data_IF_700851567698
#
_entry.id   IF_700851567698
#
_cell.length_a   1.000
_cell.length_b   1.000
_cell.length_c   1.000
_cell.angle_alpha   90.00
_cell.angle_beta   90.00
_cell.angle_gamma   90.00
#
_symmetry.space_group_name_H-M   'P 1'
#
loop_
_entity.id
_entity.type
_entity.pdbx_description
1 polymer ?
#
# COMPACT_ATOMS: atom_id res chain seq x y z
N UNK A 1 29.77 -15.22 -17.85
CA UNK A 1 28.81 -16.01 -16.94
C UNK A 1 28.71 -14.22 -15.88
N UNK A 2 27.85 -13.34 -16.20
CA UNK A 2 27.38 -12.38 -15.32
C UNK A 2 27.10 -11.47 -16.48
N UNK A 3 25.54 -11.44 -16.60
CA UNK A 3 24.63 -10.21 -16.96
C UNK A 3 23.25 -10.45 -17.29
N UNK A 4 22.77 -10.34 -15.59
CA UNK A 4 21.38 -10.34 -15.55
C UNK A 4 20.52 -9.26 -14.51
N UNK A 5 21.59 -8.53 -13.85
CA UNK A 5 21.12 -7.23 -12.85
C UNK A 5 20.92 -5.84 -13.48
N UNK A 6 20.30 -6.09 -14.67
CA UNK A 6 20.05 -4.26 -15.53
C UNK A 6 18.69 -4.47 -16.18
N UNK A 7 17.97 -5.30 -15.78
CA UNK A 7 16.92 -5.32 -16.83
C UNK A 7 15.49 -5.36 -15.90
N UNK A 8 15.63 -5.51 -14.57
CA UNK A 8 14.53 -5.74 -13.58
C UNK A 8 14.09 -4.30 -13.18
N UNK A 9 15.38 -3.47 -13.02
CA UNK A 9 15.24 -1.87 -12.43
C UNK A 9 14.55 -1.22 -13.74
N UNK A 10 14.55 -0.66 -15.13
CA UNK A 10 14.25 -0.25 -16.05
C UNK A 10 12.81 -0.58 -16.17
N UNK A 11 12.03 -1.85 -16.18
CA UNK A 11 10.78 -2.45 -16.19
C UNK A 11 9.82 -1.80 -15.03
N UNK A 12 10.16 -1.17 -14.09
CA UNK A 12 8.86 -0.68 -13.30
C UNK A 12 9.16 0.57 -13.44
N UNK A 13 10.42 1.38 -13.76
CA UNK A 13 9.96 2.61 -13.73
C UNK A 13 9.62 3.34 -15.20
N UNK A 14 9.66 2.23 -16.63
CA UNK A 14 8.48 2.47 -17.29
C UNK A 14 7.10 2.12 -17.25
N UNK A 15 6.89 1.44 -16.58
CA UNK A 15 5.56 1.56 -16.27
C UNK A 15 4.85 2.69 -14.95
N UNK A 16 5.70 2.93 -14.37
CA UNK A 16 5.53 4.31 -14.12
C UNK A 16 5.42 5.56 -14.66
N UNK A 17 5.87 5.92 -15.93
CA UNK A 17 5.51 7.19 -16.83
C UNK A 17 4.03 6.91 -17.39
N UNK A 18 4.49 5.68 -17.83
CA UNK A 18 3.04 5.59 -18.84
C UNK A 18 1.63 5.87 -18.26
N UNK A 19 1.33 5.67 -16.71
CA UNK A 19 0.38 6.46 -15.99
C UNK A 19 0.42 7.51 -15.76
N UNK A 20 1.21 8.75 -15.79
CA UNK A 20 0.89 10.34 -15.93
C UNK A 20 0.33 10.56 -17.37
N UNK A 21 0.92 10.43 -17.92
CA UNK A 21 1.08 10.94 -19.63
C UNK A 21 -0.22 10.09 -20.34
N UNK A 22 -1.03 9.31 -20.10
CA UNK A 22 -2.02 8.51 -20.59
C UNK A 22 -3.74 9.37 -19.99
N UNK A 23 -3.39 9.99 -18.90
CA UNK A 23 -4.90 10.51 -18.42
C UNK A 23 -5.10 11.73 -18.12
N UNK A 24 -4.09 12.94 -18.66
CA UNK A 24 -4.76 14.51 -19.20
C UNK A 24 -4.92 14.57 -20.71
N UNK A 25 -6.17 15.27 -20.59
CA UNK A 25 -6.50 15.18 -22.20
C UNK A 25 -6.49 17.22 -21.45
N UNK A 26 -6.55 18.14 -22.26
CA UNK A 26 -6.83 19.70 -22.53
C UNK A 26 -8.00 19.49 -22.64
N UNK A 27 -8.57 21.09 -22.30
CA UNK A 27 -9.99 21.28 -22.44
C UNK A 27 -10.66 21.53 -21.04
N UNK A 28 -10.77 22.52 -20.44
CA UNK A 28 -12.52 22.56 -19.97
C UNK A 28 -13.08 23.26 -20.86
N UNK A 29 -14.35 22.64 -20.36
CA UNK A 29 -15.90 23.67 -19.96
C UNK A 29 -16.66 23.52 -18.88
N UNK A 30 -16.69 25.16 -18.09
CA UNK A 30 -17.43 25.06 -17.37
C UNK A 30 -18.63 24.27 -16.63
N UNK A 31 -19.20 24.53 -15.46
CA UNK A 31 -19.56 24.09 -14.11
C UNK A 31 -20.63 23.85 -14.99
N UNK A 32 -22.01 23.19 -14.40
CA UNK A 32 -23.26 23.45 -13.61
C UNK A 32 -23.71 22.48 -12.65
N UNK A 33 -24.27 22.66 -11.61
CA UNK A 33 -24.22 22.00 -10.30
C UNK A 33 -25.23 21.44 -10.45
N UNK A 34 -25.27 20.20 -9.17
CA UNK A 34 -26.30 19.60 -8.87
C UNK A 34 -26.35 19.35 -6.81
N UNK A 35 -27.13 19.53 -6.04
CA UNK A 35 -27.05 19.92 -4.58
C UNK A 35 -27.15 18.06 -4.80
N UNK A 36 -26.74 17.65 -3.69
CA UNK A 36 -26.91 16.56 -3.10
C UNK A 36 -27.02 16.30 -1.58
N UNK A 37 -28.22 16.90 -0.41
CA UNK A 37 -27.91 16.12 0.82
C UNK A 37 -27.66 15.19 1.23
N UNK A 38 -26.70 14.53 2.11
CA UNK A 38 -26.56 13.71 2.57
C UNK A 38 -27.13 13.46 4.04
N UNK A 39 -28.30 13.09 3.96
CA UNK A 39 -29.34 12.62 5.40
C UNK A 39 -28.76 12.34 6.18
N UNK A 40 -28.57 12.62 7.97
CA UNK A 40 -27.49 12.20 8.79
C UNK A 40 -28.40 11.19 9.63
N UNK A 41 -27.91 9.73 9.50
CA UNK A 41 -28.61 8.67 9.66
C UNK A 41 -28.12 7.64 10.01
N UNK A 42 -26.76 7.62 9.95
CA UNK A 42 -25.77 6.19 10.51
C UNK A 42 -24.71 6.90 11.51
N UNK A 43 -25.60 7.05 12.75
CA UNK A 43 -24.76 6.95 13.94
C UNK A 43 -25.16 6.40 15.69
N UNK A 44 -25.70 5.12 15.22
CA UNK A 44 -26.64 4.56 15.88
C UNK A 44 -25.55 2.86 15.70
N UNK A 45 -24.35 2.40 16.05
CA UNK A 45 -23.72 1.19 16.24
C UNK A 45 -22.73 1.63 17.04
N UNK A 46 -22.41 2.10 18.05
CA UNK A 46 -21.01 1.99 19.23
C UNK A 46 -21.60 1.09 20.16
N UNK A 47 -21.40 0.18 20.77
CA UNK A 47 -21.48 -0.95 21.69
C UNK A 47 -20.47 -1.46 22.38
N UNK A 48 -18.71 -0.54 21.93
CA UNK A 48 -17.90 -1.39 22.93
C UNK A 48 -17.39 0.18 23.03
N UNK A 49 -17.22 0.67 24.58
CA UNK A 49 -16.59 2.16 24.81
C UNK A 49 -14.92 2.14 24.30
N UNK A 50 -14.75 2.65 23.43
CA UNK A 50 -13.34 3.26 22.88
C UNK A 50 -12.68 4.02 23.78
N UNK A 51 -11.92 3.03 24.64
CA UNK A 51 -10.94 3.77 25.69
C UNK A 51 -9.99 4.92 25.11
N UNK A 52 -10.61 6.16 25.33
CA UNK A 52 -9.66 7.07 25.41
C UNK A 52 -8.88 7.43 25.64
N UNK A 53 -7.81 7.28 25.81
CA UNK A 53 -6.49 7.25 26.50
C UNK A 53 -6.16 8.81 27.08
N UNK A 54 -5.95 9.20 28.42
CA UNK A 54 -5.76 10.06 29.21
C UNK A 54 -4.26 11.05 28.79
N UNK A 55 -3.34 10.47 28.29
CA UNK A 55 -2.29 10.34 27.62
C UNK A 55 -1.91 9.31 26.90
N UNK A 56 -0.18 9.09 26.44
CA UNK A 56 0.62 7.95 25.01
C UNK A 56 0.28 7.07 26.47
N UNK A 57 0.37 7.17 27.59
CA UNK A 57 0.55 6.05 28.51
C UNK A 57 0.00 4.82 28.39
N UNK A 58 0.31 3.75 28.18
CA UNK A 58 -0.58 2.40 28.43
C UNK A 58 -1.18 1.87 27.06
N UNK A 59 -0.83 2.70 25.45
CA UNK A 59 -0.95 2.27 24.36
C UNK A 59 -0.15 1.48 24.06
N UNK A 60 1.11 0.69 24.42
CA UNK A 60 1.63 -0.33 24.24
C UNK A 60 0.71 -1.49 24.99
N UNK A 61 0.03 -1.38 26.10
CA UNK A 61 -0.68 -2.56 26.35
C UNK A 61 -1.56 -2.74 26.11
N UNK A 62 -2.52 -1.54 25.50
CA UNK A 62 -3.69 -1.85 24.46
C UNK A 62 -3.66 -2.51 22.74
N UNK A 63 -2.22 -2.09 22.25
CA UNK A 63 -2.05 -2.90 21.21
C UNK A 63 -1.28 -4.55 21.81
N UNK A 64 -0.81 -4.66 22.35
CA UNK A 64 -0.20 -6.41 22.93
C UNK A 64 -1.85 -6.59 23.56
N UNK A 65 -2.74 -6.07 23.95
CA UNK A 65 -4.12 -7.08 24.12
C UNK A 65 -4.54 -7.31 23.14
N UNK A 66 -4.75 -6.58 22.05
CA UNK A 66 -5.24 -6.25 20.92
C UNK A 66 -4.99 -7.34 20.05
N UNK A 67 -3.15 -7.51 19.89
CA UNK A 67 -2.88 -8.43 19.07
C UNK A 67 -2.50 -10.02 19.83
N UNK A 68 -2.83 -10.10 21.23
CA UNK A 68 -2.66 -11.46 21.86
C UNK A 68 -4.55 -11.44 21.13
N UNK A 69 -5.62 -10.89 21.66
CA UNK A 69 -6.70 -11.36 20.97
C UNK A 69 -7.18 -11.72 19.77
N UNK A 70 -6.07 -11.68 18.72
CA UNK A 70 -5.82 -12.38 17.66
C UNK A 70 -5.41 -13.86 17.54
N UNK A 71 -5.00 -14.33 18.55
CA UNK A 71 -4.53 -15.51 18.81
C UNK A 71 -3.51 -16.04 18.05
N UNK A 72 -2.48 -15.34 17.16
CA UNK A 72 -1.66 -14.91 16.53
C UNK A 72 -0.50 -14.37 17.29
N UNK A 73 1.03 -15.19 17.30
CA UNK A 73 2.35 -14.74 17.65
C UNK A 73 3.16 -13.10 16.79
N UNK A 74 3.08 -12.41 17.70
CA UNK A 74 3.79 -11.04 17.13
C UNK A 74 5.08 -11.45 16.31
N UNK A 75 5.92 -12.21 16.26
CA UNK A 75 6.73 -12.66 15.61
C UNK A 75 6.25 -13.62 14.59
N UNK A 76 5.24 -14.36 14.33
CA UNK A 76 5.07 -14.79 13.13
C UNK A 76 4.28 -13.75 12.08
N UNK A 77 3.40 -13.01 12.92
CA UNK A 77 2.74 -11.55 12.01
C UNK A 77 4.05 -10.73 11.46
N UNK A 78 5.08 -10.80 12.28
CA UNK A 78 6.26 -9.91 11.59
C UNK A 78 7.13 -10.68 10.60
N UNK A 79 6.93 -11.85 10.85
CA UNK A 79 8.17 -12.51 10.26
C UNK A 79 7.39 -12.26 8.34
N UNK A 80 5.93 -12.52 8.86
CA UNK A 80 4.87 -12.70 7.53
C UNK A 80 5.26 -11.24 6.33
N UNK A 81 5.17 -10.13 7.67
CA UNK A 81 4.93 -8.78 6.74
C UNK A 81 6.68 -8.94 5.68
N UNK A 82 7.36 -9.11 7.00
CA UNK A 82 8.83 -8.91 5.85
C UNK A 82 9.27 -9.82 5.14
N UNK A 83 8.58 -10.72 4.81
CA UNK A 83 8.48 -11.50 3.83
C UNK A 83 7.95 -11.46 2.68
N UNK A 84 6.47 -11.21 2.59
CA UNK A 84 5.13 -10.97 2.02
C UNK A 84 5.09 -9.89 1.23
N UNK A 85 4.46 -8.74 2.08
CA UNK A 85 4.52 -7.15 1.87
C UNK A 85 5.43 -6.64 2.05
N UNK A 86 6.75 -6.49 2.42
CA UNK A 86 7.81 -5.24 2.93
C UNK A 86 8.58 -5.05 1.41
N UNK A 87 8.67 -6.57 0.43
CA UNK A 87 8.84 -6.47 -1.08
C UNK A 87 8.25 -5.43 -1.87
N UNK A 88 6.79 -5.16 -1.51
CA UNK A 88 6.37 -4.11 -2.72
C UNK A 88 6.35 -3.08 -1.85
N UNK A 89 6.73 -2.41 -0.45
CA UNK A 89 6.46 -1.49 -0.14
C UNK A 89 7.64 -1.58 1.28
N UNK A 90 9.16 -1.06 0.49
CA UNK A 90 10.45 -1.17 1.75
C UNK A 90 10.40 0.32 2.16
N UNK A 91 9.12 0.51 3.37
CA UNK A 91 9.60 1.30 3.79
C UNK A 91 9.77 1.20 5.44
N UNK A 92 10.17 0.45 5.62
CA UNK A 92 10.89 0.14 7.57
C UNK A 92 12.17 -1.18 7.32
N UNK A 93 13.05 -0.46 7.88
CA UNK A 93 14.62 -1.65 8.08
C UNK A 93 13.72 -2.84 8.73
N UNK A 94 14.52 -4.06 8.50
CA UNK A 94 14.25 -4.87 9.39
C UNK A 94 14.90 -5.37 10.41
N UNK A 95 16.36 -4.71 10.15
CA UNK A 95 17.32 -4.30 11.10
C UNK A 95 17.06 -3.62 12.57
N UNK A 96 16.66 -2.75 12.48
CA UNK A 96 15.93 -1.28 12.89
C UNK A 96 14.68 -2.02 13.56
N UNK A 97 13.85 -2.25 12.67
CA UNK A 97 12.86 -3.03 13.29
C UNK A 97 12.81 -4.17 14.69
N UNK A 98 13.98 -5.17 13.95
CA UNK A 98 14.09 -5.97 15.33
C UNK A 98 14.81 -5.65 16.48
N UNK A 99 15.43 -4.19 16.30
CA UNK A 99 15.94 -4.20 17.07
C UNK A 99 15.61 -3.40 18.75
N UNK A 100 14.80 -2.87 17.81
CA UNK A 100 13.50 -2.05 18.57
C UNK A 100 12.78 -2.78 19.24
N UNK A 101 12.64 -4.12 18.58
CA UNK A 101 11.23 -5.07 19.29
C UNK A 101 12.26 -6.07 20.48
N UNK A 102 13.69 -6.14 20.19
CA UNK A 102 14.37 -6.61 21.03
C UNK A 102 14.69 -6.34 22.55
N UNK A 103 14.66 -5.26 21.93
CA UNK A 103 15.15 -3.79 23.54
C UNK A 103 14.21 -3.67 24.54
N UNK A 104 13.89 -4.74 24.73
CA UNK A 104 12.84 -5.33 26.61
C UNK A 104 13.15 -5.12 27.47
N UNK A 105 13.63 -3.84 28.07
CA UNK A 105 14.04 -2.94 28.72
C UNK A 105 12.78 -2.09 29.25
N UNK A 106 12.75 -1.19 28.06
CA UNK A 106 11.88 -0.33 28.30
C UNK A 106 10.42 0.01 27.57
N UNK A 107 9.19 0.37 28.08
CA UNK A 107 7.90 0.33 27.37
C UNK A 107 8.23 1.00 25.69
N UNK A 108 7.83 0.14 24.74
CA UNK A 108 7.76 0.93 23.66
C UNK A 108 7.31 1.79 23.32
N UNK A 109 7.62 3.07 22.92
CA UNK A 109 6.69 4.50 22.27
C UNK A 109 5.74 4.34 21.45
N UNK A 110 4.73 4.93 21.62
CA UNK A 110 3.00 4.97 21.12
C UNK A 110 2.74 4.26 19.66
N UNK A 111 3.90 5.25 18.66
CA UNK A 111 4.15 5.65 17.83
C UNK A 111 4.98 4.22 17.10
N UNK A 112 5.52 3.94 18.14
CA UNK A 112 6.58 1.93 17.54
C UNK A 112 5.30 1.14 17.63
N UNK A 113 4.39 1.74 18.89
CA UNK A 113 3.17 0.59 19.16
C UNK A 113 2.28 0.47 18.03
N UNK A 114 1.89 1.45 17.60
CA UNK A 114 0.98 1.60 16.79
C UNK A 114 1.24 1.10 15.43
N UNK A 115 2.81 1.37 15.04
CA UNK A 115 3.63 0.81 13.94
C UNK A 115 2.78 -0.56 13.70
N UNK A 116 3.97 -1.69 14.59
CA UNK A 116 3.48 -2.90 14.79
C UNK A 116 1.99 -3.30 15.06
N UNK A 117 1.34 -2.86 15.36
CA UNK A 117 -0.15 -2.94 15.16
C UNK A 117 -0.31 -2.73 14.04
N UNK A 118 -0.04 -2.05 13.03
CA UNK A 118 -0.56 -1.88 11.55
C UNK A 118 0.43 -2.72 10.77
N UNK A 119 1.60 -3.16 11.02
CA UNK A 119 2.18 -4.40 10.71
C UNK A 119 1.17 -5.65 10.92
N UNK A 120 0.85 -5.77 11.82
CA UNK A 120 0.39 -7.10 12.40
C UNK A 120 -1.23 -7.29 11.54
N UNK A 121 -1.97 -5.68 11.85
CA UNK A 121 -3.05 -6.01 10.79
C UNK A 121 -3.06 -6.14 9.07
N UNK A 122 -1.43 -5.37 8.94
CA UNK A 122 -1.12 -6.32 6.95
C UNK A 122 -1.14 -7.78 7.32
N UNK A 123 -0.24 -8.44 7.99
CA UNK A 123 0.27 -9.56 7.91
C UNK A 123 -1.07 -10.61 7.96
N UNK A 124 -1.65 -10.04 9.33
CA UNK A 124 -2.83 -11.35 9.72
C UNK A 124 -3.89 -11.63 8.45
N UNK A 125 -3.69 -12.89 8.35
CA UNK A 125 -4.70 -13.66 8.34
C UNK A 125 -5.59 -14.44 8.86
N UNK A 126 -6.75 -14.24 8.43
CA UNK A 126 -8.07 -15.25 9.80
C UNK A 126 -7.82 -16.78 9.54
N UNK A 127 -7.59 -17.38 10.72
CA UNK A 127 -7.48 -19.07 10.07
C UNK A 127 -8.64 -19.41 10.04
N UNK A 128 -8.85 -19.85 8.13
CA UNK A 128 -9.83 -20.98 8.03
C UNK A 128 -10.00 -22.33 8.32
N UNK A 129 -8.64 -22.94 9.30
CA UNK A 129 -8.64 -24.24 9.28
C UNK A 129 -9.16 -24.98 10.53
N UNK A 130 -10.02 -24.33 10.88
CA UNK A 130 -10.55 -24.73 12.03
C UNK A 130 -12.21 -24.34 12.28
N UNK A 131 -13.28 -25.29 12.43
CA UNK A 131 -14.40 -24.73 13.05
C UNK A 131 -14.28 -24.69 14.75
N UNK A 132 -14.68 -23.72 15.15
CA UNK A 132 -14.64 -22.85 16.58
C UNK A 132 -14.56 -24.35 17.33
N UNK A 133 -13.75 -24.42 18.50
CA UNK A 133 -13.76 -25.63 19.13
C UNK A 133 -14.44 -25.49 20.05
N UNK A 134 -15.57 -26.40 20.70
CA UNK A 134 -16.07 -25.71 22.22
C UNK A 134 -15.32 -25.42 22.97
N UNK A 135 -15.48 -23.93 23.44
CA UNK A 135 -14.47 -23.44 24.38
C UNK A 135 -12.97 -21.78 23.73
N UNK A 136 -13.00 -22.56 22.31
CA UNK A 136 -11.96 -21.17 21.66
C UNK A 136 -12.45 -20.01 22.01
N UNK A 137 -11.95 -19.25 22.63
CA UNK A 137 -12.51 -17.89 22.65
C UNK A 137 -12.31 -17.01 21.41
N UNK A 138 -13.36 -16.54 20.83
CA UNK A 138 -13.96 -15.64 19.36
C UNK A 138 -12.15 -14.92 19.11
N UNK A 139 -11.73 -14.96 18.28
CA UNK A 139 -10.45 -14.68 17.83
C UNK A 139 -11.36 -13.59 17.36
N UNK A 140 -10.18 -11.96 17.35
CA UNK A 140 -10.99 -10.67 16.79
C UNK A 140 -10.69 -10.86 15.36
N UNK A 141 -11.90 -10.42 14.69
CA UNK A 141 -12.29 -10.66 13.49
C UNK A 141 -11.36 -8.87 12.74
N UNK A 142 -10.90 -9.73 11.97
CA UNK A 142 -9.98 -8.32 11.18
C UNK A 142 -10.51 -7.27 10.66
N UNK A 143 -11.74 -6.89 10.37
CA UNK A 143 -12.67 -5.79 10.69
C UNK A 143 -12.62 -4.95 11.98
N UNK A 144 -12.42 -6.10 13.37
CA UNK A 144 -12.59 -5.58 14.55
C UNK A 144 -11.14 -5.07 14.53
N UNK A 145 -9.88 -5.62 14.08
CA UNK A 145 -8.84 -5.69 14.19
C UNK A 145 -8.29 -3.85 13.56
N UNK A 146 -8.89 -3.65 12.42
CA UNK A 146 -8.50 -2.85 11.39
C UNK A 146 -9.12 -1.43 11.88
N UNK A 147 -10.83 -1.52 12.86
CA UNK A 147 -11.35 -0.27 13.55
C UNK A 147 -10.74 -0.02 14.84
N UNK A 148 -10.01 -1.02 15.24
CA UNK A 148 -8.98 -0.99 16.69
C UNK A 148 -7.72 -0.08 16.08
N UNK A 149 -7.17 -0.68 15.60
CA UNK A 149 -5.79 -0.06 14.08
C UNK A 149 -5.60 1.33 14.52
N UNK A 150 -7.04 1.82 13.57
CA UNK A 150 -7.53 3.05 12.78
C UNK A 150 -7.78 3.99 14.20
N UNK A 151 -8.57 3.44 15.33
CA UNK A 151 -8.38 4.46 16.63
C UNK A 151 -7.44 4.56 17.58
N UNK A 152 -6.97 3.51 17.26
CA UNK A 152 -5.24 3.62 18.05
C UNK A 152 -4.76 4.81 17.36
N UNK A 153 -4.15 4.50 15.86
CA UNK A 153 -3.44 5.85 15.23
C UNK A 153 -4.19 7.35 14.95
N UNK A 154 -5.46 7.35 15.13
CA UNK A 154 -5.94 8.40 15.26
C UNK A 154 -5.64 9.30 16.94
N UNK A 155 -5.92 8.50 17.85
CA UNK A 155 -5.52 8.99 18.88
C UNK A 155 -4.30 9.42 19.20
N UNK A 156 -2.92 8.21 19.17
CA UNK A 156 -1.89 8.79 18.89
C UNK A 156 -1.39 10.02 18.20
N UNK A 157 -2.12 10.09 16.59
CA UNK A 157 -1.65 11.34 15.67
C UNK A 157 -2.35 12.39 16.91
N UNK A 158 -3.52 12.75 17.27
CA UNK A 158 -3.96 13.54 17.93
C UNK A 158 -3.17 14.31 19.62
N UNK A 159 -2.48 13.48 20.27
CA UNK A 159 -1.78 13.55 21.19
C UNK A 159 -0.20 14.08 20.91
N UNK A 160 0.51 13.71 19.72
CA UNK A 160 1.70 13.74 19.49
C UNK A 160 1.57 15.49 18.88
N UNK A 161 2.83 16.49 19.59
CA UNK A 161 3.35 17.49 18.83
C UNK A 161 3.45 17.27 17.69
N UNK A 162 4.57 16.70 17.18
CA UNK A 162 5.05 16.30 15.60
C UNK A 162 4.87 14.79 15.68
N UNK A 163 4.66 14.80 14.40
CA UNK A 163 4.17 13.10 13.64
C UNK A 163 5.78 12.60 13.60
N UNK A 164 5.77 11.37 13.49
CA UNK A 164 7.40 10.22 13.66
C UNK A 164 7.01 9.52 12.55
N UNK A 165 8.11 9.55 11.99
CA UNK A 165 8.47 8.38 10.72
C UNK A 165 7.86 7.03 10.74
N UNK A 166 7.64 6.97 12.46
CA UNK A 166 6.58 5.41 12.55
C UNK A 166 5.39 5.61 12.72
N UNK A 167 4.70 6.84 13.15
CA UNK A 167 3.72 7.43 12.68
C UNK A 167 2.99 7.00 11.63
N UNK A 168 3.71 7.95 10.22
CA UNK A 168 3.83 7.87 9.06
C UNK A 168 3.92 6.89 8.38
N UNK A 169 4.44 5.98 8.89
CA UNK A 169 4.84 4.90 8.34
C UNK A 169 3.22 3.78 8.47
N UNK A 170 3.29 4.19 9.36
CA UNK A 170 1.69 3.19 10.10
C UNK A 170 0.50 3.75 9.73
N UNK A 171 0.21 4.82 9.28
CA UNK A 171 -0.54 5.82 8.62
C UNK A 171 -0.66 5.08 6.77
N UNK A 172 0.41 5.39 6.24
CA UNK A 172 1.17 4.78 5.10
C UNK A 172 0.54 2.98 5.50
N UNK A 173 0.70 2.42 5.65
CA UNK A 173 0.66 0.62 5.90
C UNK A 173 -0.90 0.68 5.93
N UNK A 174 -1.77 1.90 6.86
CA UNK A 174 -3.03 1.64 6.80
C UNK A 174 -3.73 2.09 5.72
N UNK A 175 -3.74 3.21 5.04
CA UNK A 175 -3.87 3.22 3.60
C UNK A 175 -4.13 2.48 2.55
N UNK A 176 -2.89 1.66 2.82
CA UNK A 176 -2.66 0.79 1.69
C UNK A 176 -3.27 -0.30 2.01
N UNK A 177 -3.56 -1.00 3.33
CA UNK A 177 -4.77 -1.86 3.71
C UNK A 177 -5.82 -1.52 3.17
N UNK A 178 -6.84 -0.25 3.57
CA UNK A 178 -7.76 0.27 2.88
C UNK A 178 -7.82 -0.22 1.47
N UNK A 179 -7.24 0.13 0.43
CA UNK A 179 -6.54 -0.15 -0.80
C UNK A 179 -7.09 -1.31 -1.08
N UNK A 180 -6.20 -2.14 -0.54
CA UNK A 180 -6.18 -4.07 -0.99
C UNK A 180 -7.52 -4.37 -0.64
N UNK A 181 -8.21 -4.14 0.58
CA UNK A 181 -9.56 -4.03 0.90
C UNK A 181 -11.07 -3.69 -0.39
N UNK A 182 -10.21 -3.05 -1.07
CA UNK A 182 -10.98 -2.47 -2.10
C UNK A 182 -12.32 -0.84 -1.64
N UNK A 183 -11.44 -0.22 -1.09
CA UNK A 183 -11.76 1.15 -0.33
C UNK A 183 -11.29 2.59 -1.03
N UNK A 184 -10.77 2.35 -1.96
CA UNK A 184 -9.84 3.57 -2.79
C UNK A 184 -10.29 5.13 -2.11
N UNK A 185 -11.24 5.11 -2.23
CA UNK A 185 -11.94 6.72 -1.41
C UNK A 185 -11.71 6.76 0.02
N UNK A 186 -11.56 5.61 0.55
CA UNK A 186 -11.28 5.59 2.02
C UNK A 186 -9.83 5.78 2.50
N UNK A 187 -8.62 4.97 1.18
CA UNK A 187 -7.43 4.92 1.41
C UNK A 187 -6.91 6.20 0.89
N UNK A 188 -7.51 6.70 0.21
CA UNK A 188 -7.48 8.73 -0.68
C UNK A 188 -7.24 9.56 0.55
N UNK A 189 -8.52 9.25 1.58
CA UNK A 189 -8.62 10.33 2.75
C UNK A 189 -7.17 9.85 3.69
N UNK A 190 -6.88 8.53 3.90
CA UNK A 190 -5.93 8.36 4.71
C UNK A 190 -4.48 8.50 4.41
N UNK A 191 -4.37 8.79 2.84
CA UNK A 191 -2.98 9.02 2.20
C UNK A 191 -3.33 10.67 2.52
N UNK A 192 -4.31 11.20 1.90
CA UNK A 192 -3.59 12.80 2.32
C UNK A 192 -3.34 13.23 3.18
N UNK A 193 -4.17 12.07 4.64
CA UNK A 193 -3.42 13.30 5.89
C UNK A 193 -1.95 12.60 6.36
N UNK A 194 -1.57 11.14 5.54
CA UNK A 194 -0.12 10.29 5.56
C UNK A 194 0.61 11.76 4.82
N UNK A 195 0.12 12.47 3.64
CA UNK A 195 0.95 13.20 3.40
C UNK A 195 1.26 14.97 4.23
N UNK A 196 0.28 15.19 4.87
CA UNK A 196 0.09 15.74 5.59
C UNK A 196 1.10 15.87 6.95
N UNK A 197 1.15 14.93 7.46
CA UNK A 197 2.63 14.49 8.42
C UNK A 197 3.59 14.19 7.99
N UNK A 198 3.83 13.79 7.00
CA UNK A 198 4.69 13.80 5.79
C UNK A 198 5.61 15.13 5.93
N UNK A 199 4.65 16.01 5.10
CA UNK A 199 5.28 17.44 5.21
C UNK A 199 5.59 18.11 6.59
N UNK A 200 4.69 17.91 7.58
CA UNK A 200 5.02 18.42 9.21
C UNK A 200 6.44 17.43 9.88
N UNK A 201 6.61 16.57 9.00
CA UNK A 201 8.01 15.65 9.43
C UNK A 201 9.50 16.19 8.57
N UNK A 202 8.90 17.19 7.49
CA UNK A 202 9.95 17.74 6.74
C UNK A 202 10.35 16.05 5.84
N UNK A 203 10.12 15.36 5.98
CA UNK A 203 10.40 13.89 5.16
C UNK A 203 10.90 14.14 3.44
N UNK A 204 9.73 14.79 3.06
CA UNK A 204 9.76 14.85 1.48
C UNK A 204 10.98 15.77 0.85
N UNK A 205 12.17 16.36 1.56
CA UNK A 205 13.23 16.90 1.76
C UNK A 205 14.46 16.32 2.41
N UNK A 206 14.25 15.14 1.70
CA UNK A 206 14.97 14.00 2.80
C UNK A 206 17.00 14.43 2.17
N UNK A 207 16.99 14.92 1.51
CA UNK A 207 18.65 15.90 1.07
C UNK A 207 19.06 16.93 2.19
N UNK A 208 18.17 17.39 3.18
CA UNK A 208 18.32 18.32 4.20
C UNK A 208 18.82 17.84 5.77
N UNK A 209 18.48 15.94 5.92
CA UNK A 209 18.14 15.45 6.85
C UNK A 209 19.97 14.75 7.24
N UNK A 210 21.03 15.02 6.10
CA UNK A 210 22.12 14.51 6.01
C UNK A 210 23.02 15.36 7.18
N UNK A 211 22.44 17.09 7.67
CA UNK A 211 22.83 17.56 8.90
C UNK A 211 22.87 17.31 10.12
N UNK A 212 22.16 16.51 10.73
CA UNK A 212 21.30 16.07 11.75
C UNK A 212 21.35 14.76 12.66
N UNK A 213 22.13 14.08 13.80
CA UNK A 213 22.70 13.34 13.81
C UNK A 213 21.54 12.06 14.01
N UNK A 214 20.48 12.10 13.04
CA UNK A 214 20.31 10.62 13.00
C UNK A 214 20.21 9.53 12.18
N UNK A 215 20.41 8.55 12.45
CA UNK A 215 20.47 6.88 12.10
C UNK A 215 20.30 7.02 10.96
N UNK A 216 21.85 6.86 9.80
CA UNK A 216 21.14 7.03 7.95
C UNK A 216 20.07 5.80 8.21
N UNK A 217 19.60 4.91 8.60
CA UNK A 217 18.43 4.08 8.18
C UNK A 217 17.33 4.97 8.21
N UNK A 218 17.23 5.77 8.83
CA UNK A 218 16.21 6.54 9.35
C UNK A 218 15.90 7.57 8.52
N UNK A 219 17.07 8.12 7.95
CA UNK A 219 16.82 9.44 6.37
C UNK A 219 16.51 8.29 5.28
N UNK A 220 16.76 7.38 5.19
CA UNK A 220 16.27 6.22 4.00
C UNK A 220 14.96 5.50 4.25
N UNK A 221 14.67 5.11 5.23
CA UNK A 221 13.17 4.90 5.49
C UNK A 221 12.05 6.29 5.19
N UNK A 222 12.62 7.43 6.00
CA UNK A 222 12.49 8.56 5.36
C UNK A 222 12.04 8.91 3.96
N UNK A 223 13.04 8.60 2.98
CA UNK A 223 13.04 9.06 1.70
C UNK A 223 11.70 8.01 1.05
N UNK A 224 12.35 6.68 1.80
CA UNK A 224 10.87 5.63 1.03
C UNK A 224 9.87 5.55 1.71
N UNK A 225 9.64 6.28 2.82
CA UNK A 225 8.67 6.66 3.46
C UNK A 225 7.59 7.37 2.51
N UNK A 226 8.06 8.40 2.11
CA UNK A 226 7.81 9.84 1.32
C UNK A 226 7.56 9.44 -0.35
N UNK A 227 8.63 8.43 -0.75
CA UNK A 227 8.14 7.81 -1.96
C UNK A 227 6.82 6.85 -2.17
N UNK A 228 6.78 6.19 -1.21
CA UNK A 228 5.57 5.38 -0.72
C UNK A 228 4.21 6.60 -0.57
N UNK A 229 4.39 7.12 -0.06
CA UNK A 229 2.85 8.08 -0.40
C UNK A 229 2.45 8.84 -1.58
N UNK A 230 3.77 9.34 -1.82
CA UNK A 230 3.74 9.86 -3.42
C UNK A 230 3.11 8.33 -4.42
N UNK A 231 4.00 7.48 -4.04
CA UNK A 231 3.10 6.64 -5.46
C UNK A 231 1.63 5.71 -5.08
N UNK A 232 1.24 5.61 -4.07
CA UNK A 232 0.08 5.49 -3.50
C UNK A 232 -1.14 6.07 -3.69
N UNK A 233 -0.85 7.29 -3.28
CA UNK A 233 -1.62 8.32 -3.99
C UNK A 233 -2.04 8.27 -4.93
N UNK A 234 -1.33 8.27 -5.97
CA UNK A 234 -1.84 8.08 -7.39
C UNK A 234 -2.04 7.29 -8.09
N UNK A 235 -1.94 5.92 -7.22
CA UNK A 235 -2.73 5.04 -7.61
C UNK A 235 -3.94 4.89 -7.21
N UNK A 236 -3.98 5.26 -6.09
CA UNK A 236 -5.88 5.19 -5.02
C UNK A 236 -6.28 6.31 -6.37
N UNK A 237 -5.93 7.24 -6.46
CA UNK A 237 -6.64 8.28 -7.54
C UNK A 237 -7.37 7.79 -8.81
N UNK A 238 -5.99 6.43 -9.66
CA UNK A 238 -6.77 6.11 -10.93
C UNK A 238 -7.74 5.14 -10.68
N UNK A 239 -7.76 4.30 -8.90
CA UNK A 239 -9.31 3.55 -8.77
C UNK A 239 -10.33 4.29 -8.29
N UNK A 240 -10.11 5.46 -8.09
CA UNK A 240 -11.51 6.48 -7.49
C UNK A 240 -12.19 6.33 -8.63
N UNK A 241 -12.09 6.62 -9.29
CA UNK A 241 -12.67 7.69 -10.67
C UNK A 241 -13.03 8.61 -10.37
N UNK A 242 -13.40 9.70 -9.38
CA UNK A 242 -13.27 11.01 -9.23
C UNK A 242 -11.95 11.56 -8.93
N UNK A 243 -11.61 12.67 -10.86
CA UNK A 243 -10.19 13.13 -10.61
C UNK A 243 -10.08 14.29 -9.76
N UNK A 244 -11.37 14.71 -9.25
CA UNK A 244 -11.65 16.21 -8.56
C UNK A 244 -10.54 16.58 -7.75
N UNK A 245 -10.29 16.00 -6.43
CA UNK A 245 -9.27 16.80 -5.38
C UNK A 245 -8.32 16.77 -5.76
N UNK A 246 -7.80 17.81 -5.10
CA UNK A 246 -6.05 18.05 -5.47
C UNK A 246 -5.53 17.26 -4.81
N UNK A 247 -4.23 16.58 -5.25
CA UNK A 247 -3.13 15.87 -4.87
C UNK A 247 -2.63 16.48 -3.43
N UNK A 248 -2.59 16.01 -2.74
CA UNK A 248 -1.81 16.18 -1.47
C UNK A 248 -0.64 16.53 -1.52
N UNK A 249 0.35 15.72 -2.44
CA UNK A 249 1.71 15.46 -2.63
C UNK A 249 1.80 15.86 -3.90
N UNK A 250 3.51 16.84 -4.20
CA UNK A 250 3.70 17.19 -4.67
C UNK A 250 4.54 16.41 -5.57
N UNK A 251 4.67 16.55 -7.01
CA UNK A 251 5.61 15.48 -7.83
C UNK A 251 6.90 16.00 -7.58
N UNK A 252 7.94 14.87 -7.17
CA UNK A 252 9.57 15.10 -7.05
C UNK A 252 10.09 15.22 -7.98
N UNK A 253 11.14 16.37 -7.91
CA UNK A 253 11.37 16.62 -9.41
C UNK A 253 12.88 16.97 -9.37
N UNK A 254 13.62 17.14 -10.29
CA UNK A 254 14.96 17.83 -10.76
C UNK A 254 16.13 16.68 -9.77
N UNK A 255 16.45 16.97 -8.74
CA UNK A 255 17.60 16.15 -7.29
C UNK A 255 17.06 15.70 -6.85
N UNK A 256 15.51 14.96 -6.63
CA UNK A 256 15.13 14.70 -5.76
C UNK A 256 15.46 12.89 -6.19
N UNK A 257 16.23 12.37 -4.70
CA UNK A 257 16.53 11.18 -5.08
C UNK A 257 15.63 10.01 -4.72
N UNK A 258 15.76 8.89 -5.69
CA UNK A 258 14.55 7.71 -5.77
C UNK A 258 14.95 6.92 -4.41
N UNK A 259 13.94 6.19 -4.09
CA UNK A 259 13.75 5.10 -3.01
C UNK A 259 15.23 4.02 -3.29
N UNK A 260 15.63 3.35 -1.94
CA UNK A 260 16.69 2.36 -2.04
C UNK A 260 15.76 1.78 -2.74
N UNK A 261 16.28 0.38 -3.05
CA UNK A 261 15.79 -1.32 -2.99
C UNK A 261 16.07 -2.04 -1.27
N UNK A 262 14.67 -2.52 -1.59
CA UNK A 262 15.02 -3.34 0.02
C UNK A 262 16.32 -3.89 0.26
N UNK A 263 17.13 -4.40 -0.28
CA UNK A 263 18.26 -5.07 -0.33
C UNK A 263 18.68 -4.56 0.74
N UNK A 264 18.72 -3.49 0.44
CA UNK A 264 20.44 -2.32 0.32
C UNK A 264 19.48 -1.99 2.06
N UNK A 265 18.02 -1.87 2.24
CA UNK A 265 17.68 -1.16 3.43
C UNK A 265 18.03 -2.39 4.43
N UNK A 266 17.54 -3.96 4.21
CA UNK A 266 18.04 -4.68 4.96
C UNK A 266 19.23 -5.01 5.50
N UNK A 267 20.46 -4.20 4.69
CA UNK A 267 21.61 -4.64 5.51
C UNK A 267 22.44 -3.24 5.91
N UNK A 268 22.43 -3.95 6.87
CA UNK A 268 23.41 -2.15 7.64
C UNK A 268 25.13 -2.39 6.76
N UNK A 269 25.61 -3.38 6.42
CA UNK A 269 26.63 -3.48 6.23
C UNK A 269 27.38 -2.61 4.87
N UNK A 270 26.38 -2.27 3.96
CA UNK A 270 26.29 -1.94 2.54
C UNK A 270 25.41 -0.39 2.98
N UNK A 271 26.19 0.49 3.83
CA UNK A 271 25.72 1.89 4.30
C UNK A 271 27.08 2.53 4.45
N UNK A 272 27.60 2.64 3.62
CA UNK A 272 28.93 3.49 3.25
C UNK A 272 28.61 4.50 2.56
N UNK A 273 29.45 5.48 2.66
CA UNK A 273 28.73 6.67 1.96
C UNK A 273 28.75 6.33 0.45
N UNK A 274 29.72 5.37 -0.40
CA UNK A 274 29.87 5.30 -1.34
C UNK A 274 29.63 4.24 -2.03
N UNK A 275 28.79 2.95 -1.07
CA UNK A 275 27.86 2.14 -1.85
C UNK A 275 25.84 1.98 -2.03
N UNK A 276 25.57 3.49 -1.28
CA UNK A 276 24.60 3.31 -1.92
C UNK A 276 23.82 4.57 -3.00
N UNK A 277 23.67 4.24 -4.17
CA UNK A 277 22.96 4.78 -5.31
C UNK A 277 22.40 5.99 -4.95
N UNK A 278 23.04 7.02 -5.04
CA UNK A 278 22.35 8.60 -5.39
C UNK A 278 21.70 8.74 -6.98
N UNK A 279 20.92 8.09 -7.16
CA UNK A 279 19.70 8.13 -8.48
C UNK A 279 19.14 9.05 -8.41
N UNK A 280 19.12 10.54 -9.10
CA UNK A 280 17.90 11.89 -8.65
C UNK A 280 16.62 11.02 -9.95
N UNK A 281 15.73 11.40 -10.02
CA UNK A 281 14.42 12.00 -10.69
C UNK A 281 15.00 12.31 -11.91
N UNK A 282 15.47 13.73 -12.19
CA UNK A 282 16.59 14.13 -13.10
C UNK A 282 17.26 12.79 -14.77
N UNK A 283 17.35 11.58 -13.67
CA UNK A 283 17.82 10.60 -14.36
C UNK A 283 16.58 10.05 -15.24
N UNK A 284 15.07 9.73 -14.62
CA UNK A 284 14.38 9.37 -15.30
C UNK A 284 13.61 9.96 -16.45
N UNK A 285 14.25 11.32 -16.15
CA UNK A 285 13.42 12.54 -17.09
C UNK A 285 14.82 13.08 -18.44
N UNK A 286 16.04 12.36 -18.24
CA UNK A 286 16.97 12.33 -18.78
C UNK A 286 16.80 11.70 -20.56
N UNK A 287 16.53 13.12 -21.69
CA UNK A 287 15.91 12.66 -22.88
C UNK A 287 16.26 11.47 -23.65
N UNK A 288 17.66 10.59 -23.08
CA UNK A 288 17.41 9.20 -24.15
C UNK A 288 16.53 8.44 -24.11
N UNK A 289 15.53 8.26 -22.77
CA UNK A 289 14.55 7.15 -23.00
C UNK A 289 13.30 8.21 -23.64
N UNK A 290 13.17 9.33 -23.74
CA UNK A 290 11.87 10.10 -23.92
C UNK A 290 12.04 10.39 -26.16
N UNK A 291 13.30 10.70 -26.43
CA UNK A 291 13.50 10.92 -27.91
C UNK A 291 13.36 9.72 -28.54
N UNK A 292 13.57 8.57 -27.78
CA UNK A 292 14.03 7.26 -28.35
C UNK A 292 12.25 7.01 -29.08
N UNK A 293 10.99 7.39 -28.48
CA UNK A 293 9.81 7.24 -29.35
C UNK A 293 8.69 8.44 -29.33
N UNK A 294 9.04 9.41 -30.89
CA UNK A 294 8.23 10.26 -31.27
C UNK A 294 7.31 9.14 -31.78
N UNK A 295 6.31 8.06 -31.49
CA UNK A 295 5.37 7.83 -31.50
C UNK A 295 4.13 8.49 -31.21
N UNK A 296 3.48 8.82 -32.14
CA UNK A 296 1.70 9.74 -32.23
C UNK A 296 1.60 9.11 -30.86
N UNK A 297 0.37 10.25 -30.59
CA UNK A 297 -0.52 9.67 -29.44
C UNK A 297 -1.80 8.26 -29.33
N UNK A 298 -1.59 8.54 -30.55
CA UNK A 298 -2.33 7.55 -31.16
C UNK A 298 -1.76 6.21 -31.46
N UNK A 299 -0.67 5.79 -31.78
CA UNK A 299 0.25 5.21 -31.67
C UNK A 299 0.40 4.42 -30.43
N UNK A 300 1.06 5.27 -29.08
CA UNK A 300 0.91 5.19 -28.06
C UNK A 300 -0.55 4.61 -27.64
N UNK A 301 -1.31 5.33 -27.35
CA UNK A 301 -2.68 4.52 -27.10
C UNK A 301 -2.73 2.98 -27.54
N UNK A 302 -2.50 2.89 -28.88
CA UNK A 302 -3.11 0.82 -29.20
C UNK A 302 -1.87 0.62 -28.64
N UNK A 303 -1.00 0.30 -28.59
CA UNK A 303 0.71 -0.25 -27.90
C UNK A 303 0.10 -0.70 -26.64
N UNK A 304 -0.59 0.72 -25.79
CA UNK A 304 -0.77 0.54 -24.23
C UNK A 304 -2.12 -0.13 -23.78
N UNK A 305 -3.03 -0.10 -24.96
CA UNK A 305 -4.09 -0.91 -25.08
C UNK A 305 -3.35 -2.53 -24.91
N UNK A 306 -3.03 -2.79 -26.19
CA UNK A 306 -2.47 -4.45 -26.13
C UNK A 306 -2.08 -4.79 -25.34
N UNK A 307 -0.72 -4.16 -24.35
CA UNK A 307 -0.34 -4.36 -23.37
C UNK A 307 -1.09 -4.55 -22.15
N UNK A 308 -2.50 -3.70 -22.01
CA UNK A 308 -3.62 -3.83 -21.15
C UNK A 308 -4.22 -5.41 -21.62
N UNK A 309 -4.37 -5.56 -22.39
CA UNK A 309 -5.08 -6.45 -23.35
C UNK A 309 -3.99 -8.05 -22.52
N UNK A 310 -2.55 -7.68 -23.18
CA UNK A 310 -2.06 -8.69 -22.64
C UNK A 310 -1.65 -8.91 -21.01
N UNK A 311 -2.06 -8.29 -20.32
CA UNK A 311 -1.78 -8.24 -18.87
C UNK A 311 -2.98 -8.72 -18.61
N UNK A 312 -4.17 -8.38 -18.86
CA UNK A 312 -5.61 -9.16 -18.55
C UNK A 312 -5.70 -10.48 -19.07
N UNK A 313 -5.19 -10.80 -20.05
CA UNK A 313 -5.20 -12.44 -20.25
C UNK A 313 -4.24 -13.27 -19.83
N UNK A 314 -2.75 -12.75 -19.40
CA UNK A 314 -2.24 -13.09 -18.19
C UNK A 314 -2.89 -13.37 -16.64
N UNK A 315 -3.89 -12.21 -16.20
CA UNK A 315 -4.39 -12.38 -14.76
C UNK A 315 -5.61 -13.26 -15.18
N UNK A 316 -6.08 -14.06 -16.17
CA UNK A 316 -6.87 -14.60 -16.33
C UNK A 316 -6.09 -16.15 -16.42
N UNK A 317 -5.28 -15.90 -16.97
CA UNK A 317 -4.44 -17.51 -17.20
C UNK A 317 -4.24 -17.72 -15.22
N UNK A 318 -3.51 -17.08 -14.85
CA UNK A 318 -2.99 -16.80 -13.39
C UNK A 318 -4.35 -17.39 -12.99
N UNK A 319 -5.57 -16.29 -12.57
CA UNK A 319 -6.61 -17.27 -12.44
C UNK A 319 -6.94 -18.64 -12.50
N UNK A 320 -7.06 -19.20 -13.52
CA UNK A 320 -7.33 -20.49 -13.93
C UNK A 320 -6.00 -21.49 -13.42
N UNK A 321 -4.67 -21.11 -13.28
CA UNK A 321 -4.00 -21.61 -12.94
C UNK A 321 -4.25 -21.71 -11.71
N UNK A 322 -4.39 -20.60 -10.72
CA UNK A 322 -4.94 -20.83 -9.21
C UNK A 322 -6.07 -21.46 -8.89
N UNK A 323 -7.16 -22.13 -10.02
CA UNK A 323 -8.13 -23.15 -9.99
C UNK A 323 -7.79 -24.54 -10.09
N UNK A 324 -6.72 -24.79 -11.40
CA UNK A 324 -6.65 -26.21 -11.67
C UNK A 324 -5.48 -26.80 -10.65
N UNK A 325 -4.48 -25.76 -10.11
CA UNK A 325 -3.06 -26.33 -9.42
C UNK A 325 -3.19 -26.55 -8.29
N UNK A 326 -4.12 -25.37 -7.08
CA UNK A 326 -4.09 -25.24 -5.64
C UNK A 326 -5.38 -26.15 -5.26
N UNK A 327 -4.44 -26.70 -3.82
CA UNK A 327 -5.70 -27.44 -2.90
C UNK A 327 -6.48 -26.86 -2.41
N UNK A 328 -7.65 -27.25 -2.20
CA UNK A 328 -8.90 -26.15 -1.56
C UNK A 328 -8.47 -25.69 -0.28
N UNK A 329 -7.03 -26.38 0.27
CA UNK A 329 -6.77 -26.68 1.69
C UNK A 329 -5.64 -26.02 2.06
N UNK A 330 -4.70 -25.02 0.85
CA UNK A 330 -3.46 -24.35 0.63
C UNK A 330 -3.42 -23.14 1.15
N UNK A 331 -2.89 -22.82 2.28
CA UNK A 331 -2.88 -21.21 2.56
C UNK A 331 -1.75 -20.70 1.01
N UNK A 332 -2.97 -20.05 0.58
CA UNK A 332 -1.92 -18.98 -0.79
C UNK A 332 -1.29 -18.26 -0.34
N UNK A 333 -0.06 -18.29 -0.72
CA UNK A 333 1.03 -16.92 -0.88
C UNK A 333 1.02 -15.74 -1.55
N UNK A 334 -0.55 -15.77 -1.87
CA UNK A 334 -0.90 -14.72 -3.55
C UNK A 334 -1.06 -13.19 -2.46
N UNK A 335 -0.21 -12.04 -2.56
CA UNK A 335 -0.09 -10.84 -1.89
C UNK A 335 -1.97 -10.15 -2.01
N UNK A 336 -2.10 -9.39 -1.40
CA UNK A 336 -3.26 -8.54 -1.24
C UNK A 336 -3.40 -7.69 -2.53
N UNK A 337 -2.03 -7.98 -3.15
CA UNK A 337 -2.03 -6.59 -4.57
C UNK A 337 -2.43 -7.40 -5.62
N UNK A 338 -2.95 -8.73 -6.27
CA UNK A 338 -3.78 -9.62 -6.63
C UNK A 338 -5.29 -8.75 -6.77
N UNK A 339 -5.67 -8.41 -5.29
CA UNK A 339 -7.69 -7.98 -5.32
C UNK A 339 -7.56 -6.58 -5.96
N UNK A 340 -6.34 -6.00 -6.36
CA UNK A 340 -6.55 -5.00 -7.45
C UNK A 340 -6.20 -5.18 -8.32
N UNK A 341 -4.87 -5.71 -8.92
CA UNK A 341 -4.39 -5.93 -10.21
C UNK A 341 -5.81 -7.28 -11.01
N UNK A 342 -6.47 -8.07 -10.05
CA UNK A 342 -8.17 -8.76 -10.94
C UNK A 342 -8.96 -7.40 -10.79
N UNK A 343 -9.05 -6.55 -10.34
CA UNK A 343 -10.37 -5.59 -10.48
C UNK A 343 -9.74 -4.59 -11.79
N UNK A 344 -8.48 -3.89 -11.41
CA UNK A 344 -8.31 -3.37 -12.82
C UNK A 344 -8.55 -4.47 -13.84
N UNK A 345 -8.21 -5.12 -14.08
CA UNK A 345 -8.65 -6.00 -15.20
C UNK A 345 -9.61 -6.57 -15.69
N UNK A 346 -10.82 -6.56 -14.40
CA UNK A 346 -12.02 -6.73 -15.23
C UNK A 346 -12.96 -5.35 -15.47
N UNK A 347 -12.43 -4.67 -15.12
CA UNK A 347 -12.52 -2.64 -15.44
C UNK A 347 -12.22 -2.52 -16.85
N UNK A 348 -10.68 -2.63 -16.69
CA UNK A 348 -10.30 -3.07 -18.69
C UNK A 348 -11.49 -3.25 -19.29
N UNK A 349 -11.23 -4.85 -19.14
CA UNK A 349 -12.66 -5.25 -20.02
C UNK A 349 -14.02 -4.85 -20.30
N UNK A 350 -14.36 -4.27 -19.19
CA UNK A 350 -15.69 -3.59 -19.59
C UNK A 350 -15.51 -2.08 -20.00
N UNK A 351 -14.27 -1.13 -19.54
CA UNK A 351 -14.27 -0.11 -20.70
C UNK A 351 -12.71 -0.12 -21.94
N UNK A 352 -12.82 -1.42 -21.97
CA UNK A 352 -11.98 -1.69 -23.32
C UNK A 352 -13.26 -1.01 -24.96
N UNK A 353 -12.68 -0.43 -25.90
CA UNK A 353 -13.35 -0.14 -26.54
C UNK A 353 -13.60 -1.12 -27.66
N UNK A 354 -14.89 -1.16 -27.92
CA UNK A 354 -15.32 -2.44 -29.33
C UNK A 354 -14.99 -2.08 -30.50
N UNK A 355 -13.74 -2.49 -30.95
CA UNK A 355 -13.16 -2.70 -32.12
C UNK A 355 -13.27 -3.78 -33.01
N UNK A 356 -14.28 -4.55 -32.98
CA UNK A 356 -14.90 -5.53 -33.64
C UNK A 356 -14.32 -7.22 -33.39
N UNK A 357 -13.20 -6.78 -32.44
CA UNK A 357 -13.13 -8.12 -31.89
C UNK A 357 -12.95 -7.79 -30.50
N UNK A 358 -13.32 -9.38 -29.63
CA UNK A 358 -13.60 -9.50 -28.31
C UNK A 358 -12.34 -10.25 -27.71
N UNK A 359 -11.18 -9.66 -27.07
CA UNK A 359 -10.40 -10.65 -26.92
C UNK A 359 -10.48 -11.91 -25.97
N UNK A 360 -11.71 -11.85 -25.25
CA UNK A 360 -11.76 -12.39 -24.07
C UNK A 360 -13.65 -13.17 -24.24
N UNK A 361 -13.71 -14.43 -23.77
CA UNK A 361 -15.25 -14.80 -23.97
C UNK A 361 -16.25 -14.02 -22.62
N UNK A 362 -17.39 -14.62 -22.99
CA UNK A 362 -18.31 -13.84 -21.49
C UNK A 362 -17.78 -14.03 -20.61
N UNK A 363 -17.71 -15.21 -20.59
CA UNK A 363 -17.65 -16.15 -19.19
C UNK A 363 -15.97 -15.64 -18.58
N UNK A 364 -15.20 -14.76 -19.11
CA UNK A 364 -13.62 -14.65 -18.64
C UNK A 364 -14.17 -13.80 -16.97
N UNK A 365 -15.26 -12.70 -17.36
CA UNK A 365 -15.66 -11.85 -16.05
C UNK A 365 -16.05 -12.47 -15.04
N UNK A 366 -17.08 -13.35 -15.50
CA UNK A 366 -17.31 -14.37 -14.30
C UNK A 366 -16.21 -15.46 -13.38
N UNK A 367 -15.35 -15.72 -14.47
CA UNK A 367 -13.85 -16.68 -13.76
C UNK A 367 -13.13 -15.34 -12.55
N UNK A 368 -13.09 -14.14 -13.60
CA UNK A 368 -12.33 -13.27 -12.33
C UNK A 368 -12.84 -13.12 -11.57
N UNK A 369 -14.41 -12.83 -11.52
CA UNK A 369 -15.10 -12.31 -10.59
C UNK A 369 -14.86 -13.34 -9.29
N UNK A 370 -15.03 -14.83 -9.56
CA UNK A 370 -15.19 -15.71 -8.64
C UNK A 370 -14.14 -16.27 -7.95
N UNK A 371 -12.47 -15.43 -8.59
CA UNK A 371 -11.22 -15.75 -8.22
C UNK A 371 -10.56 -14.77 -7.40
N UNK A 372 -11.84 -13.30 -7.59
CA UNK A 372 -12.20 -12.33 -6.93
C UNK A 372 -12.57 -12.29 -5.49
N UNK A 373 -13.48 -13.22 -5.68
CA UNK A 373 -14.15 -13.88 -4.48
C UNK A 373 -13.38 -14.62 -3.50
N UNK A 374 -12.87 -15.60 -4.46
CA UNK A 374 -11.68 -16.62 -3.34
C UNK A 374 -11.00 -15.88 -2.79
N UNK A 375 -10.21 -14.70 -3.62
CA UNK A 375 -9.06 -13.82 -3.05
C UNK A 375 -9.86 -13.00 -2.02
N UNK A 376 -10.81 -12.39 -2.04
CA UNK A 376 -11.82 -12.01 -0.84
C UNK A 376 -12.19 -12.66 0.27
N UNK A 377 -12.48 -13.92 0.13
CA UNK A 377 -12.47 -15.09 1.31
C UNK A 377 -11.47 -15.16 1.94
N UNK A 378 -9.97 -15.00 1.37
CA UNK A 378 -8.73 -15.00 1.67
C UNK A 378 -8.56 -13.85 2.96
N UNK A 379 -8.51 -12.64 2.66
CA UNK A 379 -8.16 -11.36 2.60
C UNK A 379 -9.27 -10.29 3.16
N UNK A 380 -10.82 -10.53 3.04
CA UNK A 380 -11.82 -9.47 2.82
C UNK A 380 -12.88 -10.35 4.03
N UNK A 381 -13.12 -10.67 5.59
CA UNK A 381 -13.98 -10.96 6.12
C UNK A 381 -15.50 -10.69 5.60
N UNK A 382 -16.23 -11.79 5.47
CA UNK A 382 -17.74 -11.82 4.88
C UNK A 382 -18.60 -11.15 5.69
N UNK A 383 -18.74 -10.42 5.38
CA UNK A 383 -20.30 -9.03 6.16
C UNK A 383 -21.12 -10.01 6.08
N UNK A 384 -21.23 -10.12 7.29
CA UNK A 384 -22.33 -10.85 8.16
C UNK A 384 -22.85 -9.86 8.83
#
# INVERSE_FOLDING_TARGET
>A
MLRTGRTGKVLVAATFQFLADVFMPPGTPTAHGIHRQYTVRQLAIWRHPARFFRGLDGVHLEVQKIIRSTGKFVDDLTARYFRDFHGHLPIISRTRFQSNLIATGASPSADSSVLLLTICLIAYLPSSDRPPREGDKPNIGRQSLYLATKALLAQVQGYLQQPSIRLIQASLLLATYEYANGRPEVALVTIAGCARMAYAARIHNSRRHNMDGGSRLEVEEAGNTWWGIVISERVFICDAGDFGPPMATILPSGDTRLPIDRDILDREDLLSPDSIPDIPVSCLTSTSVISANLRSLEEWKKSSLAALDTATTMVIDMAKWHYSSLPSDGTNDTSPIHIYVVRASMEHMRLRPYDGDRPWSESAVNELQLYLDKLRHQWVASHD
#
